data_IF_218146477120
#
_entry.id   IF_218146477120
#
_cell.length_a   1.000
_cell.length_b   1.000
_cell.length_c   1.000
_cell.angle_alpha   90.00
_cell.angle_beta   90.00
_cell.angle_gamma   90.00
#
_symmetry.space_group_name_H-M   'P 1'
#
loop_
_entity.id
_entity.type
_entity.pdbx_description
1 polymer ?
#
# COMPACT_ATOMS: atom_id res chain seq x y z
N UNK A 1 17.25 -3.59 32.78
CA UNK A 1 18.70 -4.01 33.09
C UNK A 1 19.52 -4.22 32.16
N UNK A 2 20.53 -3.76 31.80
CA UNK A 2 21.83 -4.20 30.83
C UNK A 2 21.97 -5.64 31.37
N UNK A 3 22.24 -6.39 31.05
CA UNK A 3 23.17 -8.23 31.57
C UNK A 3 24.32 -7.69 31.93
N UNK A 4 24.96 -8.42 33.06
CA UNK A 4 26.38 -8.10 33.39
C UNK A 4 27.05 -8.84 32.77
N UNK A 5 26.80 -9.64 31.60
CA UNK A 5 27.85 -10.38 30.84
C UNK A 5 28.27 -9.52 29.46
N UNK A 6 27.28 -8.57 29.21
CA UNK A 6 27.72 -7.08 27.96
C UNK A 6 28.12 -6.57 28.31
N UNK A 7 28.75 -6.27 29.56
CA UNK A 7 29.66 -5.21 30.68
C UNK A 7 30.93 -5.89 30.50
N UNK A 8 31.04 -6.87 30.95
CA UNK A 8 31.73 -7.86 31.03
C UNK A 8 32.83 -8.47 29.56
N UNK A 9 31.86 -8.73 28.95
CA UNK A 9 32.64 -8.76 27.56
C UNK A 9 33.37 -7.56 26.62
N UNK A 10 32.51 -6.74 26.85
CA UNK A 10 33.00 -5.25 26.59
C UNK A 10 34.24 -4.65 27.22
N UNK A 11 34.24 -4.95 28.27
CA UNK A 11 35.88 -4.20 29.31
C UNK A 11 37.05 -5.43 28.24
N UNK A 12 36.68 -6.96 28.22
CA UNK A 12 38.15 -7.09 27.73
C UNK A 12 38.44 -6.88 26.30
N UNK A 13 37.51 -6.40 25.20
CA UNK A 13 37.52 -6.04 24.28
C UNK A 13 38.52 -4.59 24.16
N UNK A 14 38.52 -3.61 25.17
CA UNK A 14 38.93 -2.14 24.99
C UNK A 14 40.65 -2.73 25.29
N UNK A 15 40.50 -3.66 26.52
CA UNK A 15 42.31 -3.60 27.15
C UNK A 15 42.96 -4.73 25.93
N UNK A 16 42.12 -5.38 25.39
CA UNK A 16 42.54 -6.14 23.94
C UNK A 16 43.45 -5.03 22.59
N UNK A 17 42.87 -4.24 22.77
CA UNK A 17 42.47 -3.35 21.74
C UNK A 17 43.53 -2.04 22.21
N UNK A 18 43.80 -1.45 23.19
CA UNK A 18 44.75 -0.63 23.84
C UNK A 18 46.32 -1.56 24.02
N UNK A 19 46.36 -2.68 24.17
CA UNK A 19 47.57 -3.67 24.24
C UNK A 19 47.98 -4.05 22.80
N UNK A 20 47.36 -3.96 21.67
CA UNK A 20 47.49 -4.20 20.36
C UNK A 20 47.96 -2.99 19.85
N UNK A 21 47.45 -1.63 19.90
CA UNK A 21 48.13 0.09 19.55
C UNK A 21 49.53 -0.37 20.57
N UNK A 22 49.56 -0.49 21.87
CA UNK A 22 50.70 0.04 22.47
C UNK A 22 51.82 -1.02 21.36
N UNK A 23 51.94 -2.13 21.62
CA UNK A 23 52.75 -3.00 20.68
C UNK A 23 52.85 -3.01 19.20
N UNK A 24 51.94 -2.19 18.48
CA UNK A 24 52.24 -1.20 17.04
C UNK A 24 52.76 -0.05 17.73
N UNK A 25 52.74 0.70 18.31
CA UNK A 25 53.22 1.69 18.52
C UNK A 25 55.02 1.74 19.17
N UNK A 26 55.24 0.58 19.39
CA UNK A 26 57.22 0.11 20.08
C UNK A 26 57.17 -0.20 18.99
N UNK A 27 56.63 -1.02 18.06
CA UNK A 27 57.02 -1.65 17.15
C UNK A 27 57.74 -1.24 15.77
N UNK A 28 57.15 0.35 15.72
CA UNK A 28 57.58 1.52 14.45
C UNK A 28 58.07 2.48 14.84
N UNK A 29 58.23 2.69 16.54
CA UNK A 29 58.93 3.81 17.08
C UNK A 29 58.30 4.92 17.11
N UNK A 30 56.64 4.77 16.85
CA UNK A 30 55.94 6.27 16.87
C UNK A 30 55.29 6.60 17.88
N UNK A 31 55.45 8.05 18.09
CA UNK A 31 55.55 9.03 18.72
C UNK A 31 53.77 9.11 19.41
N UNK A 32 53.25 8.95 20.26
CA UNK A 32 52.01 9.30 20.66
C UNK A 32 51.30 10.47 20.13
N UNK A 33 51.58 11.34 19.91
CA UNK A 33 51.33 12.18 19.00
C UNK A 33 50.71 11.98 17.69
N UNK A 34 51.53 11.56 16.71
CA UNK A 34 51.37 10.63 15.49
C UNK A 34 50.38 9.83 15.48
N UNK A 35 50.16 9.20 16.40
CA UNK A 35 48.84 8.01 16.73
C UNK A 35 47.28 8.60 16.16
N UNK A 36 46.98 9.78 16.71
CA UNK A 36 45.81 10.42 16.81
C UNK A 36 45.52 10.91 15.91
N UNK A 37 46.11 11.76 14.77
CA UNK A 37 45.88 11.63 13.26
C UNK A 37 45.58 10.67 12.40
N UNK A 38 46.00 9.32 12.43
CA UNK A 38 46.29 8.10 12.48
C UNK A 38 44.94 7.20 12.53
N UNK A 39 44.56 7.32 13.79
CA UNK A 39 43.13 6.88 14.46
C UNK A 39 41.80 7.70 13.88
N UNK A 40 42.12 8.71 14.10
CA UNK A 40 41.16 9.71 13.38
C UNK A 40 40.96 9.56 11.76
N UNK A 41 41.69 9.23 11.06
CA UNK A 41 41.66 9.28 9.93
C UNK A 41 41.01 7.77 9.52
N UNK A 42 41.31 6.76 10.67
CA UNK A 42 40.75 5.57 10.21
C UNK A 42 38.83 5.45 10.73
N UNK A 43 38.92 6.48 11.90
CA UNK A 43 37.64 6.93 12.16
C UNK A 43 37.06 7.17 10.89
N UNK A 44 37.26 8.62 10.47
CA UNK A 44 36.92 9.07 9.29
C UNK A 44 36.56 7.96 8.13
N UNK A 45 37.36 7.43 7.82
CA UNK A 45 37.53 6.29 6.83
C UNK A 45 36.55 5.33 7.03
N UNK A 46 36.13 4.56 8.57
CA UNK A 46 35.21 3.78 8.72
C UNK A 46 33.99 4.27 8.51
N UNK A 47 33.81 5.81 8.87
CA UNK A 47 32.55 6.59 9.06
C UNK A 47 32.05 6.94 7.61
N UNK A 48 33.17 7.52 7.02
CA UNK A 48 33.15 7.62 5.04
C UNK A 48 32.41 5.88 4.41
N UNK A 49 32.91 4.79 4.98
CA UNK A 49 32.47 3.73 4.54
C UNK A 49 30.63 3.39 5.26
N UNK A 50 30.69 3.96 6.12
CA UNK A 50 29.35 3.87 7.16
C UNK A 50 28.36 4.97 6.68
N UNK A 51 28.86 5.97 5.86
CA UNK A 51 28.37 6.99 5.07
C UNK A 51 28.17 7.13 3.74
N UNK A 52 28.55 5.96 3.31
CA UNK A 52 28.26 5.49 1.78
C UNK A 52 26.68 4.49 1.65
N UNK A 53 25.86 5.32 2.70
CA UNK A 53 24.37 5.41 2.66
C UNK A 53 23.69 6.23 1.68
N UNK A 54 24.27 6.57 0.69
CA UNK A 54 23.96 7.32 -0.78
C UNK A 54 22.37 6.07 -0.78
N UNK A 55 21.88 7.10 -0.88
CA UNK A 55 20.13 6.16 -1.12
C UNK A 55 20.36 5.55 -2.72
N UNK A 56 20.69 4.48 -2.72
CA UNK A 56 20.99 4.11 -3.70
C UNK A 56 20.02 3.14 -4.25
N UNK A 57 19.87 2.83 -5.92
CA UNK A 57 17.96 2.76 -6.34
C UNK A 57 17.87 1.12 -5.51
N UNK A 58 18.72 0.38 -5.43
CA UNK A 58 18.69 -1.05 -4.81
C UNK A 58 18.23 -0.72 -3.46
N UNK A 59 18.13 0.43 -2.22
CA UNK A 59 17.77 0.64 -1.41
C UNK A 59 16.18 1.41 -1.34
N UNK A 60 15.84 1.91 -2.72
CA UNK A 60 14.73 2.53 -2.26
C UNK A 60 13.77 1.53 -3.09
N UNK A 61 14.05 0.41 -3.71
CA UNK A 61 12.97 -0.52 -3.98
C UNK A 61 12.89 -1.84 -3.43
N UNK A 62 13.97 -1.74 -2.72
CA UNK A 62 13.78 -3.03 -1.15
C UNK A 62 12.74 -2.37 -0.24
N UNK A 63 13.16 -1.02 -0.36
CA UNK A 63 11.56 -0.28 0.51
C UNK A 63 10.18 -0.10 -0.22
N UNK A 64 10.44 -0.30 -1.05
CA UNK A 64 9.18 -0.03 -1.89
C UNK A 64 8.30 -1.01 -1.87
N UNK A 65 8.91 -2.66 -2.33
CA UNK A 65 8.73 -3.82 -2.36
C UNK A 65 7.83 -4.36 -1.43
N UNK A 66 8.79 -3.70 0.05
CA UNK A 66 8.21 -4.37 1.78
C UNK A 66 6.43 -3.95 1.72
N UNK A 67 5.87 -3.01 0.85
CA UNK A 67 4.91 -2.35 0.87
C UNK A 67 3.54 -3.21 -0.08
N UNK A 68 4.52 -4.17 -1.00
CA UNK A 68 4.02 -4.72 -2.18
C UNK A 68 3.83 -6.39 -2.06
N UNK A 69 2.60 -6.90 -1.97
CA UNK A 69 2.03 -8.17 -1.80
C UNK A 69 2.48 -9.24 -2.85
N UNK A 70 3.70 -9.22 -2.87
CA UNK A 70 4.79 -10.12 -3.99
C UNK A 70 4.32 -11.65 -3.76
N UNK A 71 3.69 -12.19 -2.81
CA UNK A 71 3.00 -13.34 -2.99
C UNK A 71 1.90 -13.23 -3.46
N UNK A 72 0.91 -12.48 -3.12
CA UNK A 72 -0.40 -12.22 -3.90
C UNK A 72 -1.22 -11.31 -4.38
N UNK A 73 -0.20 -10.45 -6.46
CA UNK A 73 -0.12 -9.17 -6.56
C UNK A 73 -1.92 -9.03 -7.06
N UNK A 74 -2.43 -10.06 -7.17
CA UNK A 74 -4.06 -9.83 -7.33
C UNK A 74 -4.78 -9.61 -6.01
N UNK A 75 -4.46 -9.62 -5.09
CA UNK A 75 -5.05 -9.07 -3.68
C UNK A 75 -4.70 -7.41 -3.49
N UNK A 76 -3.69 -7.20 -3.62
CA UNK A 76 -3.21 -5.61 -3.92
C UNK A 76 -4.19 -5.08 -4.95
N UNK A 77 -4.10 -5.80 -5.94
CA UNK A 77 -5.05 -4.92 -7.29
C UNK A 77 -6.36 -4.90 -6.36
N UNK A 78 -6.99 -5.89 -6.07
CA UNK A 78 -8.18 -5.91 -5.44
C UNK A 78 -8.67 -4.64 -4.53
N UNK A 79 -7.74 -4.56 -3.53
CA UNK A 79 -7.71 -3.75 -2.18
C UNK A 79 -7.55 -2.62 -3.03
N UNK A 80 -7.02 -2.09 -4.16
CA UNK A 80 -6.34 -0.64 -4.67
C UNK A 80 -7.96 -0.41 -5.60
N UNK A 81 -9.03 -1.42 -6.35
CA UNK A 81 -9.87 -1.12 -7.01
C UNK A 81 -11.03 -1.14 -5.61
N UNK A 82 -10.96 -1.44 -5.05
CA UNK A 82 -11.87 -1.05 -3.69
C UNK A 82 -11.84 0.77 -3.15
N UNK A 83 -10.98 1.15 -3.64
CA UNK A 83 -10.20 2.54 -3.68
C UNK A 83 -10.72 3.41 -4.73
N UNK A 84 -11.06 3.02 -5.73
CA UNK A 84 -11.09 3.19 -7.12
C UNK A 84 -9.94 3.71 -7.93
N UNK A 85 -8.92 3.08 -7.55
CA UNK A 85 -7.49 3.52 -8.18
C UNK A 85 -7.41 1.89 -9.19
N UNK A 86 -7.35 2.47 -10.18
CA UNK A 86 -7.00 1.59 -11.26
C UNK A 86 -5.92 1.58 -12.11
N UNK A 87 -4.66 2.60 -11.18
CA UNK A 87 -3.50 2.74 -12.58
C UNK A 87 -2.98 1.38 -12.53
N UNK A 88 -2.23 1.12 -13.69
CA UNK A 88 -1.42 0.42 -14.68
C UNK A 88 0.09 0.11 -13.29
N UNK A 89 0.85 -0.62 -12.93
CA UNK A 89 1.90 -0.65 -12.40
C UNK A 89 3.00 -0.11 -13.81
N UNK A 90 3.88 0.51 -13.34
CA UNK A 90 4.95 0.40 -14.35
C UNK A 90 6.28 1.03 -13.32
N UNK A 91 7.45 0.38 -14.50
CA UNK A 91 8.81 0.07 -14.05
C UNK A 91 9.59 0.97 -14.92
N UNK A 92 10.70 1.85 -14.40
CA UNK A 92 11.61 2.31 -15.04
C UNK A 92 12.55 1.28 -15.71
N UNK A 93 12.97 1.89 -16.50
CA UNK A 93 13.98 1.67 -17.43
C UNK A 93 14.69 2.72 -18.43
N UNK A 94 15.33 1.90 -19.97
CA UNK A 94 15.58 2.92 -20.76
C UNK A 94 14.14 3.69 -21.09
N UNK A 95 13.31 3.19 -21.14
CA UNK A 95 11.76 3.52 -21.02
C UNK A 95 10.96 2.94 -20.22
N UNK A 96 9.90 3.74 -19.24
CA UNK A 96 8.60 3.61 -18.81
C UNK A 96 7.96 2.37 -19.34
N UNK A 97 8.24 0.96 -19.01
CA UNK A 97 7.15 -0.16 -19.14
C UNK A 97 6.39 -0.56 -18.26
N UNK A 98 5.15 -1.76 -19.07
CA UNK A 98 4.27 -1.90 -18.18
C UNK A 98 4.30 -3.54 -18.64
N UNK A 99 4.98 -4.35 -17.76
CA UNK A 99 4.62 -5.60 -17.30
C UNK A 99 3.22 -6.43 -17.66
N UNK A 100 3.52 -7.09 -18.26
CA UNK A 100 1.66 -7.95 -18.88
C UNK A 100 0.66 -7.28 -19.47
N UNK A 101 1.82 -6.30 -20.03
CA UNK A 101 0.74 -5.28 -21.31
C UNK A 101 1.19 -5.66 -22.73
N UNK A 102 0.67 -5.37 -24.06
CA UNK A 102 0.99 -4.62 -25.32
C UNK A 102 1.10 -3.00 -25.23
N UNK A 103 1.21 -2.85 -27.02
CA UNK A 103 1.32 -1.45 -27.31
C UNK A 103 -0.42 -1.20 -27.64
N UNK A 104 -0.90 -2.28 -27.64
CA UNK A 104 -2.40 -2.04 -27.82
C UNK A 104 -3.27 -1.45 -27.02
N UNK A 105 -2.80 -1.97 -25.87
CA UNK A 105 -3.44 -1.70 -24.32
C UNK A 105 -2.57 0.23 -23.77
N UNK A 106 -2.01 1.03 -24.17
CA UNK A 106 -1.53 2.11 -23.90
C UNK A 106 -2.90 3.06 -23.92
N UNK A 107 -3.93 3.13 -24.80
CA UNK A 107 -5.33 4.00 -24.47
C UNK A 107 -5.69 3.40 -22.93
N UNK A 108 -5.46 2.33 -22.49
CA UNK A 108 -6.01 1.89 -21.27
C UNK A 108 -4.95 2.75 -20.39
N UNK A 109 -3.97 2.19 -20.38
CA UNK A 109 -2.79 2.45 -19.53
C UNK A 109 -2.88 4.31 -19.27
N UNK A 110 -3.15 5.02 -20.06
CA UNK A 110 -3.12 6.48 -20.38
C UNK A 110 -4.35 6.58 -19.40
N UNK A 111 -5.67 6.24 -19.89
CA UNK A 111 -7.05 6.45 -19.54
C UNK A 111 -7.19 6.44 -17.76
N UNK A 112 -6.37 4.86 -17.63
CA UNK A 112 -6.27 5.16 -16.09
C UNK A 112 -5.16 5.25 -15.40
N UNK A 113 -4.17 5.61 -15.85
CA UNK A 113 -2.87 6.18 -15.26
C UNK A 113 -1.98 5.00 -14.81
N UNK A 114 -0.46 5.61 -14.50
CA UNK A 114 0.38 4.55 -13.86
C UNK A 114 0.62 5.43 -12.01
N UNK A 115 1.08 3.98 -11.56
CA UNK A 115 1.59 3.89 -10.52
C UNK A 115 2.98 2.92 -10.89
N UNK A 116 4.51 4.07 -10.44
CA UNK A 116 5.66 3.69 -10.94
C UNK A 116 6.15 2.85 -9.78
N UNK A 117 6.90 1.76 -9.62
CA UNK A 117 7.49 1.30 -8.67
C UNK A 117 9.08 1.72 -8.44
N UNK A 118 9.08 2.61 -7.96
CA UNK A 118 10.99 3.47 -7.48
C UNK A 118 11.82 2.74 -7.50
N UNK A 119 12.92 3.10 -8.00
CA UNK A 119 13.95 2.35 -7.51
C UNK A 119 14.19 1.21 -8.19
N UNK A 120 12.91 0.73 -9.37
CA UNK A 120 13.75 0.02 -10.96
C UNK A 120 14.52 1.23 -11.70
N UNK A 121 15.33 0.92 -12.85
CA UNK A 121 16.18 1.33 -13.02
C UNK A 121 16.74 0.16 -14.59
N UNK A 122 17.33 0.44 -15.52
CA UNK A 122 17.87 -0.16 -16.76
C UNK A 122 19.48 0.12 -16.04
N UNK A 123 19.77 1.00 -15.03
CA UNK A 123 21.37 0.49 -14.68
C UNK A 123 21.16 -0.22 -13.45
N UNK A 124 22.24 -1.31 -13.84
CA UNK A 124 21.66 -2.31 -12.61
C UNK A 124 23.11 -2.18 -11.24
N UNK A 125 23.04 -1.58 -10.49
CA UNK A 125 23.34 -1.04 -9.19
C UNK A 125 24.40 -2.55 -8.86
N UNK A 126 24.39 -3.62 -8.45
CA UNK A 126 24.18 -5.08 -7.90
C UNK A 126 23.32 -6.37 -8.15
N UNK A 127 24.02 -7.27 -8.11
CA UNK A 127 22.72 -8.41 -8.46
C UNK A 127 21.85 -9.01 -7.55
N UNK A 128 21.78 -8.03 -6.53
CA UNK A 128 20.71 -8.04 -5.31
C UNK A 128 19.37 -6.82 -6.12
N UNK A 129 19.75 -6.16 -6.38
CA UNK A 129 19.37 -4.82 -7.29
C UNK A 129 18.83 -5.49 -8.47
N UNK A 130 18.78 -6.59 -9.12
CA UNK A 130 18.83 -7.48 -10.66
C UNK A 130 17.46 -7.95 -9.64
N UNK A 131 17.78 -8.99 -8.97
CA UNK A 131 16.98 -9.69 -8.11
C UNK A 131 15.32 -9.21 -7.90
N UNK A 132 15.93 -8.00 -7.10
CA UNK A 132 14.66 -6.85 -7.13
C UNK A 132 13.98 -6.40 -7.82
N UNK A 133 14.42 -6.24 -9.21
CA UNK A 133 13.89 -5.21 -10.25
C UNK A 133 12.82 -6.77 -10.94
N UNK A 134 13.50 -8.04 -11.06
CA UNK A 134 12.60 -9.25 -11.48
C UNK A 134 11.28 -9.61 -10.32
N UNK A 135 11.68 -9.34 -9.11
CA UNK A 135 10.23 -9.57 -8.39
C UNK A 135 9.41 -8.32 -8.38
N UNK A 136 10.44 -7.33 -8.51
CA UNK A 136 9.62 -6.21 -9.39
C UNK A 136 8.39 -5.85 -10.59
N UNK A 137 8.73 -6.88 -11.48
CA UNK A 137 8.67 -7.40 -12.66
C UNK A 137 7.24 -8.15 -12.94
N UNK A 138 8.11 -9.18 -12.11
CA UNK A 138 6.84 -10.80 -11.89
C UNK A 138 5.46 -9.79 -10.55
N UNK A 139 5.47 -9.10 -9.84
CA UNK A 139 4.61 -8.28 -9.13
C UNK A 139 3.38 -7.98 -10.77
N UNK A 140 4.34 -6.67 -10.74
CA UNK A 140 3.45 -5.87 -12.06
C UNK A 140 3.28 -6.71 -13.17
N UNK A 141 3.48 -7.98 -13.70
CA UNK A 141 3.17 -8.81 -14.90
C UNK A 141 1.31 -9.33 -14.46
N UNK A 142 1.81 -10.11 -13.28
CA UNK A 142 0.81 -10.30 -12.36
C UNK A 142 -0.71 -9.85 -12.44
N UNK A 143 -0.27 -8.71 -11.74
CA UNK A 143 -0.78 -7.42 -11.47
C UNK A 143 -1.59 -6.74 -12.70
N UNK A 144 -0.70 -6.29 -13.41
CA UNK A 144 -1.28 -5.29 -14.56
C UNK A 144 -2.10 -6.67 -15.55
N UNK A 145 -1.67 -7.64 -15.93
CA UNK A 145 -2.51 -8.68 -16.75
C UNK A 145 -4.43 -8.63 -16.31
N UNK A 146 -4.26 -9.07 -14.96
CA UNK A 146 -5.51 -9.12 -13.85
C UNK A 146 -6.55 -8.07 -14.22
N UNK A 147 -5.45 -6.66 -13.74
CA UNK A 147 -6.37 -5.22 -13.75
C UNK A 147 -6.91 -5.41 -15.84
N UNK A 148 -5.74 -5.48 -16.42
CA UNK A 148 -6.34 -5.38 -17.73
C UNK A 148 -7.58 -6.06 -18.24
N UNK A 149 -7.82 -7.70 -17.88
CA UNK A 149 -9.03 -8.42 -17.74
C UNK A 149 -9.99 -7.73 -17.24
N UNK A 150 -10.09 -6.91 -16.09
CA UNK A 150 -11.34 -6.46 -15.62
C UNK A 150 -11.41 -5.13 -16.28
N UNK A 151 -10.82 -4.71 -16.79
CA UNK A 151 -11.12 -3.60 -17.40
C UNK A 151 -11.18 -3.39 -19.35
N UNK A 152 -11.12 -4.51 -19.81
CA UNK A 152 -11.65 -4.89 -20.95
C UNK A 152 -12.89 -5.93 -20.60
N UNK A 153 -13.03 -6.15 -19.56
CA UNK A 153 -14.78 -6.40 -19.29
C UNK A 153 -15.68 -5.53 -20.15
N UNK A 154 -16.85 -5.66 -20.66
CA UNK A 154 -17.67 -4.70 -20.83
C UNK A 154 -18.64 -4.46 -19.60
N UNK A 155 -18.26 -3.92 -19.17
CA UNK A 155 -19.16 -3.08 -18.01
C UNK A 155 -19.80 -1.49 -18.35
N UNK A 156 -21.40 -2.04 -18.54
CA UNK A 156 -21.81 -0.86 -18.88
C UNK A 156 -21.95 -0.25 -17.01
N UNK A 157 -21.60 1.09 -17.30
CA UNK A 157 -21.48 2.54 -16.17
C UNK A 157 -23.22 2.83 -16.46
N UNK A 158 -24.24 2.51 -16.25
CA UNK A 158 -25.26 3.77 -16.49
C UNK A 158 -25.18 5.15 -16.49
N UNK A 159 -25.64 6.06 -17.43
CA UNK A 159 -25.30 7.71 -17.09
C UNK A 159 -25.36 8.22 -15.94
N UNK A 160 -26.27 7.47 -15.46
CA UNK A 160 -27.19 7.73 -14.11
C UNK A 160 -26.25 7.39 -12.90
N UNK A 161 -25.43 6.22 -13.15
CA UNK A 161 -24.83 5.70 -11.67
C UNK A 161 -25.66 4.22 -11.58
N UNK A 162 -24.63 3.45 -11.38
CA UNK A 162 -25.49 2.10 -10.72
C UNK A 162 -26.52 2.28 -9.67
N UNK A 163 -26.95 3.40 -8.96
CA UNK A 163 -28.00 3.37 -8.42
C UNK A 163 -28.76 4.90 -9.07
N UNK A 164 -29.65 4.60 -9.72
CA UNK A 164 -30.14 5.52 -10.80
C UNK A 164 -31.08 6.54 -10.06
N UNK A 165 -32.10 5.90 -9.42
CA UNK A 165 -33.37 6.48 -9.04
C UNK A 165 -33.70 5.60 -7.08
N UNK A 166 -34.72 6.35 -7.19
CA UNK A 166 -35.31 5.86 -5.38
C UNK A 166 -35.44 3.97 -5.81
N UNK A 167 -36.17 3.69 -6.86
CA UNK A 167 -36.69 2.53 -6.28
C UNK A 167 -35.78 1.45 -6.41
N UNK A 168 -34.63 1.45 -6.66
CA UNK A 168 -33.15 1.05 -6.89
C UNK A 168 -31.93 0.96 -5.18
N UNK A 169 -32.39 2.25 -4.72
CA UNK A 169 -31.58 2.39 -3.72
C UNK A 169 -33.07 1.81 -2.43
N UNK A 170 -33.84 2.00 -2.81
CA UNK A 170 -34.78 0.92 -1.57
C UNK A 170 -34.74 -0.51 -1.95
N UNK A 171 -34.76 -1.00 -3.14
CA UNK A 171 -34.20 -2.56 -3.31
C UNK A 171 -32.84 -2.85 -2.26
N UNK A 172 -31.69 -1.90 -2.64
CA UNK A 172 -30.62 -2.18 -2.05
C UNK A 172 -30.16 -1.69 -0.62
N UNK A 173 -31.00 -1.55 0.06
CA UNK A 173 -31.43 -0.97 1.30
C UNK A 173 -31.97 -2.04 2.05
N UNK A 174 -32.74 -2.76 1.55
CA UNK A 174 -33.62 -3.33 1.87
C UNK A 174 -33.00 -4.89 2.28
N UNK A 175 -32.38 -6.02 0.90
CA UNK A 175 -31.89 -6.63 0.53
C UNK A 175 -30.62 -6.56 1.54
N UNK A 176 -29.84 -5.69 2.28
CA UNK A 176 -29.37 -5.28 3.26
C UNK A 176 -29.71 -5.52 4.80
N UNK A 177 -31.07 -4.66 4.65
CA UNK A 177 -31.69 -5.10 6.46
C UNK A 177 -31.93 -6.12 6.44
N UNK A 178 -32.38 -7.01 5.42
CA UNK A 178 -32.78 -8.20 6.24
C UNK A 178 -31.77 -9.14 6.76
N UNK A 179 -30.87 -9.23 6.15
CA UNK A 179 -30.34 -10.00 7.06
C UNK A 179 -29.35 -9.63 8.03
N UNK A 180 -29.78 -8.32 8.23
CA UNK A 180 -29.39 -7.83 9.40
C UNK A 180 -30.18 -8.00 10.27
N UNK A 181 -31.41 -7.24 10.58
CA UNK A 181 -32.65 -6.92 11.66
C UNK A 181 -34.07 -7.94 11.13
N UNK A 182 -33.68 -9.08 10.18
CA UNK A 182 -34.85 -9.86 9.78
C UNK A 182 -36.15 -9.42 8.94
N UNK A 183 -36.50 -10.07 7.92
CA UNK A 183 -37.23 -10.03 6.98
C UNK A 183 -38.51 -9.26 7.28
N UNK A 184 -39.21 -10.13 8.54
CA UNK A 184 -40.56 -9.60 9.65
C UNK A 184 -40.45 -7.89 10.17
N UNK A 185 -39.25 -7.59 10.27
CA UNK A 185 -38.85 -6.42 11.08
C UNK A 185 -39.37 -5.34 10.35
N UNK A 186 -38.48 -5.43 8.74
CA UNK A 186 -38.18 -4.78 8.09
C UNK A 186 -39.28 -4.58 6.90
N UNK A 187 -39.91 -5.95 6.75
CA UNK A 187 -41.64 -5.08 6.38
C UNK A 187 -42.76 -4.69 6.84
N UNK A 188 -42.43 -4.83 7.87
CA UNK A 188 -43.21 -3.89 9.10
C UNK A 188 -43.37 -2.36 8.68
N UNK A 189 -42.07 -1.61 8.10
CA UNK A 189 -41.45 -0.55 8.09
C UNK A 189 -41.81 0.14 6.64
N UNK A 190 -42.87 -0.57 6.12
CA UNK A 190 -43.58 0.38 4.54
C UNK A 190 -44.10 0.96 4.66
N UNK A 191 -44.22 2.48 4.08
CA UNK A 191 -43.52 2.17 2.95
C UNK A 191 -42.37 3.08 2.94
N UNK A 192 -41.32 2.41 2.01
CA UNK A 192 -39.98 2.85 2.37
C UNK A 192 -40.09 4.49 1.79
N UNK A 193 -38.90 4.89 1.86
CA UNK A 193 -38.96 6.31 2.09
C UNK A 193 -37.27 6.44 1.07
N UNK A 194 -36.94 7.16 -0.05
CA UNK A 194 -35.50 7.41 -0.37
C UNK A 194 -35.17 8.60 -1.06
N UNK A 195 -33.98 9.22 -0.56
CA UNK A 195 -34.03 11.00 -1.12
C UNK A 195 -32.66 11.09 -1.48
N UNK A 196 -32.24 11.37 -1.94
CA UNK A 196 -30.94 12.17 -2.75
C UNK A 196 -30.67 13.03 -2.85
N UNK A 197 -29.11 13.18 -1.89
CA UNK A 197 -28.52 14.58 -1.26
C UNK A 197 -27.05 14.35 -1.74
N UNK A 198 -26.49 14.79 -2.56
CA UNK A 198 -24.86 14.93 -2.59
C UNK A 198 -24.67 14.30 -3.09
N UNK A 199 -25.04 13.88 -4.24
CA UNK A 199 -24.83 11.76 -4.71
C UNK A 199 -24.76 10.99 -3.71
N UNK A 200 -25.40 10.91 -2.40
CA UNK A 200 -26.02 9.96 -1.63
C UNK A 200 -27.57 9.45 -1.22
N UNK A 201 -27.96 8.56 -1.44
CA UNK A 201 -29.77 8.09 -1.76
C UNK A 201 -29.71 7.82 0.35
N UNK A 202 -30.01 8.73 0.47
CA UNK A 202 -30.81 8.52 2.25
C UNK A 202 -31.77 7.65 1.97
N UNK A 203 -32.26 6.19 2.34
CA UNK A 203 -33.13 5.47 2.59
C UNK A 203 -33.86 5.44 3.84
N UNK A 204 -35.10 5.58 4.65
CA UNK A 204 -35.66 4.56 5.22
C UNK A 204 -36.98 4.22 5.55
N UNK A 205 -36.78 3.30 7.15
CA UNK A 205 -38.49 2.93 7.01
C UNK A 205 -38.88 4.17 7.23
N UNK A 206 -40.30 3.83 7.51
CA UNK A 206 -41.34 4.49 8.30
C UNK A 206 -42.54 3.36 9.18
N UNK A 207 -42.51 4.72 10.70
CA UNK A 207 -42.75 4.40 11.61
C UNK A 207 -44.78 4.76 11.60
N UNK A 208 -45.85 3.90 11.80
CA UNK A 208 -46.89 4.17 11.96
C UNK A 208 -47.48 5.04 12.99
N UNK A 209 -48.50 5.97 12.57
CA UNK A 209 -48.52 7.28 13.31
C UNK A 209 -48.87 6.69 14.78
N UNK A 210 -48.01 7.35 15.63
CA UNK A 210 -48.28 6.92 16.99
C UNK A 210 -47.34 6.06 17.79
N UNK A 211 -46.77 5.26 17.01
CA UNK A 211 -45.81 4.18 17.60
C UNK A 211 -44.65 4.91 18.11
N UNK A 212 -43.94 4.32 18.86
CA UNK A 212 -42.65 4.53 19.48
C UNK A 212 -41.51 4.10 18.72
N UNK A 213 -40.44 4.54 18.47
CA UNK A 213 -38.83 3.49 18.16
C UNK A 213 -38.03 3.93 16.98
N UNK A 214 -37.63 3.44 16.66
CA UNK A 214 -36.40 4.20 15.17
C UNK A 214 -36.88 2.98 14.13
N UNK A 215 -36.57 3.61 13.13
CA UNK A 215 -36.37 3.03 11.59
C UNK A 215 -34.36 1.98 11.14
N UNK A 216 -34.97 1.36 10.41
CA UNK A 216 -33.84 1.00 9.40
C UNK A 216 -33.52 2.23 8.48
N UNK A 217 -32.24 2.47 8.55
CA UNK A 217 -31.52 3.45 7.48
C UNK A 217 -30.28 3.59 6.58
N UNK A 218 -29.87 3.85 5.75
CA UNK A 218 -28.80 3.31 4.94
C UNK A 218 -28.20 4.46 4.24
N UNK A 219 -27.50 4.57 4.09
CA UNK A 219 -26.93 5.81 3.34
C UNK A 219 -26.24 5.19 1.97
N UNK A 220 -26.21 5.13 0.77
CA UNK A 220 -25.68 4.76 -0.22
C UNK A 220 -25.13 5.38 -1.50
N UNK A 221 -24.17 5.67 -1.92
CA UNK A 221 -23.45 6.20 -3.14
C UNK A 221 -24.38 5.68 -4.38
N UNK A 222 -24.96 7.07 -4.91
CA UNK A 222 -25.57 6.90 -6.36
C UNK A 222 -24.92 5.97 -7.87
N UNK A 223 -23.11 6.68 -7.31
CA UNK A 223 -22.37 6.54 -8.42
C UNK A 223 -22.10 5.11 -8.46
N UNK A 224 -21.86 4.61 -7.60
CA UNK A 224 -21.30 2.86 -6.94
C UNK A 224 -22.04 2.13 -6.25
N UNK A 225 -23.04 1.99 -5.46
CA UNK A 225 -23.59 1.30 -4.94
C UNK A 225 -22.73 0.94 -3.24
N UNK A 226 -22.10 2.11 -3.24
CA UNK A 226 -21.10 1.96 -2.00
C UNK A 226 -21.70 2.06 -0.80
N UNK A 227 -22.06 1.05 0.00
CA UNK A 227 -22.55 1.26 1.21
C UNK A 227 -21.90 2.32 2.20
N UNK A 228 -22.35 3.44 2.70
CA UNK A 228 -21.51 4.67 3.48
C UNK A 228 -21.86 3.55 4.97
N UNK A 229 -23.26 3.74 5.26
CA UNK A 229 -23.54 3.64 6.67
C UNK A 229 -24.75 2.51 6.62
N UNK A 230 -25.43 1.80 7.80
CA UNK A 230 -26.23 1.65 8.16
C UNK A 230 -26.71 1.37 9.46
N UNK A 231 -27.45 1.83 9.67
CA UNK A 231 -28.16 1.87 11.20
C UNK A 231 -29.86 1.68 11.17
N UNK A 232 -30.49 1.46 12.77
CA UNK A 232 -31.78 1.33 12.80
C UNK A 232 -31.94 2.44 14.17
N UNK A 233 -32.65 3.41 13.75
CA UNK A 233 -32.63 4.73 14.87
C UNK A 233 -33.58 3.81 16.11
N UNK A 234 -33.02 4.52 17.12
CA UNK A 234 -33.32 4.29 18.62
C UNK A 234 -35.43 4.60 18.96
#
# INVERSE_FOLDING_TARGET
MKNISDVLYSDHKSEKAEFLILNVMKSKGMKMKNLIPLVLSLIFALLALNAHSNSNQEAILEHKLKTLNLENPKQDLTKNIGRDDFRFIGLYGYAKYFPGTNENDYPLINKYGISMIEGTSDFIESEKHKELIQKAKQYAEIYNSALLNRVKEHNVKPQEGYVPDKETAIKIAVAIWIPIYGQNEIEKQKPYNAILENGIWFVSGSLPKGWVGGVAEAEILKENGKIIRISHGK
#
